data_IF_705092797685
#
_entry.id   IF_705092797685
#
_cell.length_a   1.000
_cell.length_b   1.000
_cell.length_c   1.000
_cell.angle_alpha   90.00
_cell.angle_beta   90.00
_cell.angle_gamma   90.00
#
_symmetry.space_group_name_H-M   'P 1'
#
loop_
_entity.id
_entity.type
_entity.pdbx_description
1 polymer ?
#
# COMPACT_ATOMS: atom_id res chain seq x y z
N UNK A 1 -25.74 5.94 -24.90
CA UNK A 1 -24.87 6.81 -24.23
C UNK A 1 -24.42 6.97 -23.32
N UNK A 2 -23.36 5.78 -23.36
CA UNK A 2 -21.70 5.49 -22.47
C UNK A 2 -20.97 5.92 -23.66
N UNK A 3 -20.78 5.30 -24.82
CA UNK A 3 -20.04 5.32 -25.90
C UNK A 3 -19.45 6.93 -25.62
N UNK A 4 -20.39 7.44 -25.94
CA UNK A 4 -20.22 9.37 -26.64
C UNK A 4 -19.66 9.55 -25.00
N UNK A 5 -20.15 9.22 -23.51
CA UNK A 5 -19.91 9.78 -22.22
C UNK A 5 -18.26 9.24 -22.38
N UNK A 6 -17.33 8.49 -22.51
CA UNK A 6 -16.42 7.99 -22.78
C UNK A 6 -15.52 9.20 -23.58
N UNK A 7 -15.74 9.26 -24.54
CA UNK A 7 -15.01 9.80 -25.89
C UNK A 7 -14.73 11.67 -25.39
N UNK A 8 -16.21 11.67 -24.47
CA UNK A 8 -15.99 13.47 -24.24
C UNK A 8 -15.09 13.32 -22.94
N UNK A 9 -14.66 12.04 -21.82
CA UNK A 9 -13.97 12.56 -20.56
C UNK A 9 -12.54 11.88 -21.12
N UNK A 10 -12.30 10.92 -22.09
CA UNK A 10 -11.24 10.51 -22.89
C UNK A 10 -10.14 11.55 -23.21
N UNK A 11 -9.10 11.70 -22.97
CA UNK A 11 -7.98 13.02 -23.35
C UNK A 11 -7.90 12.81 -25.09
N UNK A 12 -7.88 13.70 -26.02
CA UNK A 12 -7.71 13.32 -27.01
C UNK A 12 -7.11 12.94 -27.64
N UNK A 13 -5.95 12.73 -27.03
CA UNK A 13 -4.46 12.28 -27.53
C UNK A 13 -5.03 10.57 -27.79
N UNK A 14 -5.76 9.94 -27.00
CA UNK A 14 -6.35 8.42 -27.11
C UNK A 14 -7.56 8.17 -27.81
N UNK A 15 -8.10 9.42 -28.61
CA UNK A 15 -9.33 8.76 -29.46
C UNK A 15 -9.18 8.46 -30.78
N UNK A 16 -7.64 8.15 -30.83
CA UNK A 16 -7.26 7.22 -32.24
C UNK A 16 -7.18 5.52 -32.00
N UNK A 17 -7.22 5.86 -30.36
CA UNK A 17 -6.76 4.08 -29.85
C UNK A 17 -7.95 3.25 -29.46
N UNK A 18 -9.33 4.24 -29.19
CA UNK A 18 -10.71 3.91 -29.26
C UNK A 18 -11.22 3.93 -30.50
N UNK A 19 -10.84 4.90 -31.62
CA UNK A 19 -11.75 4.64 -31.95
C UNK A 19 -12.68 3.47 -33.14
N UNK A 20 -11.94 2.41 -32.81
CA UNK A 20 -11.98 1.18 -33.60
C UNK A 20 -12.88 0.27 -32.61
N UNK A 21 -13.10 0.91 -31.66
CA UNK A 21 -13.87 0.03 -30.40
C UNK A 21 -15.57 0.01 -30.33
N UNK A 22 -15.86 -0.64 -30.29
CA UNK A 22 -17.42 -0.81 -30.79
C UNK A 22 -18.48 -1.16 -29.26
N UNK A 23 -17.93 -1.18 -28.19
CA UNK A 23 -18.60 -1.30 -27.31
C UNK A 23 -17.49 -0.83 -25.97
N UNK A 24 -18.48 0.25 -25.33
CA UNK A 24 -17.95 1.03 -24.17
C UNK A 24 -16.98 0.05 -23.14
N UNK A 25 -17.03 -1.35 -23.43
CA UNK A 25 -16.54 -2.54 -22.34
C UNK A 25 -14.93 -2.57 -22.99
N UNK A 26 -14.81 -2.56 -24.36
CA UNK A 26 -13.61 -2.49 -25.00
C UNK A 26 -12.93 -1.45 -24.87
N UNK A 27 -13.65 0.17 -25.08
CA UNK A 27 -12.40 0.77 -24.22
C UNK A 27 -12.01 0.79 -23.29
N UNK A 28 -13.29 0.35 -22.24
CA UNK A 28 -12.15 0.37 -20.46
C UNK A 28 -11.52 -0.71 -20.67
N UNK A 29 -11.01 -1.82 -21.12
CA UNK A 29 -10.08 -2.83 -21.58
C UNK A 29 -8.77 -2.15 -21.67
N UNK A 30 -8.61 -1.38 -23.00
CA UNK A 30 -7.76 -0.88 -23.41
C UNK A 30 -7.41 0.24 -22.88
N UNK A 31 -7.91 1.06 -22.09
CA UNK A 31 -7.90 2.33 -20.46
C UNK A 31 -6.82 1.65 -19.40
N UNK A 32 -7.74 0.45 -19.25
CA UNK A 32 -7.38 -0.56 -17.97
C UNK A 32 -5.76 -0.89 -18.68
N UNK A 33 -5.72 -1.74 -19.70
CA UNK A 33 -4.81 -2.38 -19.57
C UNK A 33 -3.20 -1.06 -19.93
N UNK A 34 -3.90 -0.02 -20.74
CA UNK A 34 -2.82 0.98 -20.97
C UNK A 34 -2.28 1.76 -19.43
N UNK A 35 -3.18 2.03 -18.43
CA UNK A 35 -2.93 3.06 -17.96
C UNK A 35 -3.03 2.06 -16.21
N UNK A 36 -2.97 0.51 -16.17
CA UNK A 36 -2.72 -0.28 -15.12
C UNK A 36 -1.54 -0.09 -14.72
N UNK A 37 -0.52 -0.01 -15.76
CA UNK A 37 0.89 0.25 -15.51
C UNK A 37 0.90 1.60 -14.15
N UNK A 38 0.10 2.56 -14.78
CA UNK A 38 0.12 3.74 -13.29
C UNK A 38 0.39 3.21 -12.39
N UNK A 39 -0.65 2.16 -11.64
CA UNK A 39 -1.03 1.63 -10.63
C UNK A 39 0.39 1.34 -10.84
N UNK A 40 1.41 0.73 -11.46
CA UNK A 40 2.66 -0.31 -10.80
C UNK A 40 3.29 0.89 -10.39
N UNK A 41 3.25 1.97 -11.38
CA UNK A 41 4.42 3.11 -10.82
C UNK A 41 4.40 3.97 -9.73
N UNK A 42 3.27 3.77 -9.79
CA UNK A 42 2.33 4.48 -7.54
C UNK A 42 3.01 3.78 -6.81
N UNK A 43 2.64 1.99 -7.49
CA UNK A 43 3.03 1.01 -6.17
C UNK A 43 4.80 1.09 -5.60
N UNK A 44 5.19 1.17 -6.60
CA UNK A 44 6.93 1.63 -6.94
C UNK A 44 7.07 2.74 -5.93
N UNK A 45 6.73 3.73 -6.29
CA UNK A 45 7.02 5.01 -5.12
C UNK A 45 6.31 5.13 -4.08
N UNK A 46 5.33 4.59 -4.10
CA UNK A 46 4.61 3.99 -2.15
C UNK A 46 5.82 2.96 -1.32
N UNK A 47 6.16 1.62 -2.18
CA UNK A 47 7.41 0.85 -1.51
C UNK A 47 8.61 1.87 -1.29
N UNK A 48 9.24 2.65 -1.82
CA UNK A 48 10.25 3.32 -2.00
C UNK A 48 9.84 4.48 -0.44
N UNK A 49 8.83 5.21 -0.37
CA UNK A 49 8.26 5.75 0.69
C UNK A 49 8.61 5.17 1.97
N UNK A 50 7.41 3.66 2.02
CA UNK A 50 7.22 3.06 3.05
C UNK A 50 8.63 2.11 3.28
N UNK A 51 10.17 2.31 2.90
CA UNK A 51 11.27 2.03 3.14
C UNK A 51 11.78 3.18 3.88
N UNK A 52 11.68 4.22 3.58
CA UNK A 52 12.10 5.68 4.18
C UNK A 52 11.30 6.07 5.31
N UNK A 53 10.11 5.36 5.62
CA UNK A 53 9.77 5.61 6.72
C UNK A 53 10.49 4.82 8.30
N UNK A 54 11.42 6.17 8.72
CA UNK A 54 11.77 5.70 10.27
C UNK A 54 11.19 6.04 11.30
N UNK A 55 11.30 5.58 12.27
CA UNK A 55 10.77 5.77 13.70
C UNK A 55 11.48 7.89 13.99
N UNK A 56 12.61 7.69 13.88
CA UNK A 56 13.32 8.72 13.57
C UNK A 56 12.79 9.46 14.93
N UNK A 57 12.60 10.90 15.12
CA UNK A 57 11.64 11.55 15.88
C UNK A 57 10.61 11.48 16.53
N UNK A 58 9.61 10.21 15.83
CA UNK A 58 8.57 10.50 16.47
C UNK A 58 7.48 9.11 17.30
N UNK A 59 7.17 8.97 18.13
CA UNK A 59 6.62 8.50 18.79
C UNK A 59 6.38 7.23 18.50
N UNK A 60 6.25 5.87 19.15
CA UNK A 60 6.26 4.54 18.48
C UNK A 60 4.24 4.66 17.92
N UNK A 61 3.88 5.24 17.71
CA UNK A 61 2.52 5.28 17.93
C UNK A 61 2.27 6.07 16.52
N UNK A 62 2.88 7.36 16.35
CA UNK A 62 3.46 8.06 15.25
C UNK A 62 3.58 7.32 14.22
N UNK A 63 4.67 6.97 14.35
CA UNK A 63 5.40 5.92 13.21
C UNK A 63 4.66 4.84 12.55
N UNK A 64 4.04 4.13 13.91
CA UNK A 64 2.99 3.37 13.51
C UNK A 64 1.91 3.42 12.65
N UNK A 65 0.96 4.61 12.75
CA UNK A 65 -0.34 5.31 12.35
C UNK A 65 0.51 5.78 10.67
N UNK A 66 1.68 6.68 10.24
CA UNK A 66 2.38 6.84 9.00
C UNK A 66 2.57 5.39 8.09
N UNK A 67 3.24 4.17 8.92
CA UNK A 67 3.60 3.31 8.58
C UNK A 67 1.94 2.80 7.72
N UNK A 68 0.75 2.51 8.86
CA UNK A 68 -0.45 2.10 8.11
C UNK A 68 -0.95 2.93 7.23
N UNK A 69 -0.73 4.23 7.18
CA UNK A 69 -1.53 4.90 5.71
C UNK A 69 -0.71 4.45 4.89
N UNK A 70 0.67 3.84 4.88
CA UNK A 70 1.23 3.46 3.46
C UNK A 70 0.99 2.43 2.67
N UNK A 71 0.89 1.12 4.20
CA UNK A 71 0.03 0.03 3.81
C UNK A 71 -1.49 0.00 3.38
N UNK A 72 -1.93 0.63 3.77
CA UNK A 72 -3.57 1.02 3.53
C UNK A 72 -3.72 1.84 2.00
N UNK A 73 -2.99 2.63 1.38
CA UNK A 73 -2.61 3.17 0.24
C UNK A 73 -2.27 1.85 -1.03
N UNK A 74 -0.91 1.32 -0.23
CA UNK A 74 -0.54 0.24 -1.13
C UNK A 74 -1.88 -0.63 -1.75
N UNK A 75 -2.46 -1.21 -0.42
CA UNK A 75 -3.53 -2.15 -0.65
C UNK A 75 -4.45 -1.38 -1.76
N UNK A 76 -4.60 -0.26 -1.97
CA UNK A 76 -5.81 -0.08 -3.14
C UNK A 76 -5.27 -0.46 -4.31
N UNK A 77 -3.80 -0.05 -4.70
CA UNK A 77 -3.71 -0.56 -5.78
C UNK A 77 -2.90 -2.02 -5.67
N UNK A 78 -2.73 -2.72 -5.27
CA UNK A 78 -2.65 -4.27 -5.07
C UNK A 78 -3.47 -5.12 -4.48
N UNK A 79 -4.61 -5.37 -5.41
CA UNK A 79 -5.42 -6.05 -5.56
C UNK A 79 -5.09 -7.45 -5.34
N UNK A 80 -4.83 -8.19 -3.99
CA UNK A 80 -4.26 -9.63 -4.63
C UNK A 80 -5.71 -10.34 -4.97
N UNK A 81 -5.41 -11.28 -6.04
CA UNK A 81 -6.19 -12.10 -6.67
C UNK A 81 -6.86 -13.01 -5.46
N UNK A 82 -7.64 -12.77 -5.10
CA UNK A 82 -8.78 -13.88 -3.71
C UNK A 82 -8.90 -15.04 -4.44
N UNK A 83 -8.23 -16.18 -3.57
CA UNK A 83 -8.94 -17.29 -3.97
C UNK A 83 -10.31 -17.59 -3.44
N UNK A 84 -11.00 -17.66 -4.17
CA UNK A 84 -12.53 -18.72 -3.60
C UNK A 84 -12.42 -19.66 -2.81
N UNK A 85 -11.03 -20.11 -3.11
CA UNK A 85 -10.68 -21.64 -2.68
C UNK A 85 -10.51 -21.29 -1.13
N UNK A 86 -10.84 -22.49 -0.03
CA UNK A 86 -10.68 -22.27 1.35
C UNK A 86 -9.47 -23.24 1.10
N UNK A 87 -8.12 -22.89 0.48
CA UNK A 87 -7.22 -23.76 0.53
C UNK A 87 -6.03 -23.09 1.15
N UNK A 88 -5.04 -23.85 1.99
CA UNK A 88 -4.55 -23.53 2.71
C UNK A 88 -3.32 -22.09 1.79
N UNK A 89 -2.81 -22.10 0.57
CA UNK A 89 -2.19 -21.15 0.28
C UNK A 89 -2.53 -20.09 0.02
N UNK A 90 -3.94 -19.57 0.16
CA UNK A 90 -4.79 -18.13 0.45
C UNK A 90 -4.60 -17.51 1.87
N UNK A 91 -4.38 -18.62 3.00
CA UNK A 91 -4.23 -18.48 4.39
C UNK A 91 -2.79 -17.93 4.37
N UNK A 92 -1.98 -18.47 3.75
CA UNK A 92 -0.27 -18.62 4.09
C UNK A 92 0.13 -17.48 3.50
N UNK A 93 -0.74 -16.80 2.17
CA UNK A 93 -0.25 -15.60 1.57
C UNK A 93 -0.88 -14.65 2.50
N UNK A 94 -1.75 -14.58 2.99
CA UNK A 94 -2.42 -13.71 4.16
C UNK A 94 -1.47 -13.75 5.13
N UNK A 95 -1.13 -14.60 5.92
CA UNK A 95 0.44 -14.73 7.01
C UNK A 95 1.66 -14.24 6.23
N UNK A 96 2.17 -14.43 4.98
CA UNK A 96 3.26 -13.84 4.90
C UNK A 96 3.40 -12.74 4.28
N UNK A 97 2.01 -11.82 4.41
CA UNK A 97 1.78 -10.35 4.17
C UNK A 97 2.06 -9.98 5.75
N UNK A 98 1.76 -10.17 6.77
CA UNK A 98 1.59 -10.30 8.07
C UNK A 98 2.83 -9.61 8.27
N UNK A 99 3.50 -10.85 8.14
CA UNK A 99 5.04 -11.19 8.47
C UNK A 99 5.92 -9.80 8.17
N UNK A 100 5.25 -9.66 6.85
CA UNK A 100 6.17 -8.49 6.08
C UNK A 100 6.17 -7.22 6.52
N UNK A 101 4.64 -6.97 6.99
CA UNK A 101 4.24 -5.76 7.35
C UNK A 101 5.10 -5.78 9.13
N UNK A 102 5.03 -6.81 9.61
CA UNK A 102 5.86 -6.72 10.97
C UNK A 102 7.22 -6.60 10.63
N UNK A 103 8.18 -7.23 9.86
CA UNK A 103 9.26 -6.71 9.70
C UNK A 103 9.35 -5.62 8.87
N UNK A 104 9.24 -4.93 8.05
CA UNK A 104 9.38 -3.73 7.87
C UNK A 104 9.21 -2.56 8.91
N UNK A 105 8.17 -2.98 9.94
CA UNK A 105 8.01 -2.28 10.73
C UNK A 105 8.99 -1.86 12.48
N UNK A 106 9.57 -3.54 12.31
CA UNK A 106 10.50 -3.47 12.83
C UNK A 106 12.01 -2.86 12.53
N UNK A 107 12.04 -2.93 10.94
CA UNK A 107 13.38 -2.33 10.84
C UNK A 107 13.34 -0.86 11.06
N UNK A 108 12.20 -0.13 10.73
CA UNK A 108 12.06 1.59 11.10
C UNK A 108 11.83 1.90 12.60
N UNK A 109 11.99 0.92 13.29
CA UNK A 109 12.17 1.26 14.44
C UNK A 109 13.40 1.91 15.19
N UNK A 110 14.08 3.13 16.15
CA UNK A 110 15.63 3.27 16.04
C UNK A 110 15.67 2.60 17.46
N UNK A 111 16.63 1.37 17.72
CA UNK A 111 17.28 1.14 18.48
C UNK A 111 17.80 1.52 19.91
N UNK A 112 17.31 2.97 19.75
CA UNK A 112 18.17 3.87 20.81
C UNK A 112 16.05 3.99 22.15
N UNK A 113 15.07 3.64 21.14
CA UNK A 113 14.04 4.19 21.89
C UNK A 113 13.31 2.48 22.40
N UNK A 114 14.30 1.20 21.92
CA UNK A 114 13.58 0.13 22.72
C UNK A 114 14.33 0.36 23.86
N UNK A 115 15.52 0.98 24.43
CA UNK A 115 16.02 0.47 25.40
C UNK A 115 15.82 1.22 26.73
N UNK A 116 14.78 2.87 26.82
CA UNK A 116 14.41 3.22 27.53
C UNK A 116 13.27 3.85 28.21
N UNK A 117 11.80 3.67 27.26
CA UNK A 117 10.62 3.46 27.78
C UNK A 117 9.86 2.51 29.29
N UNK A 118 10.73 1.48 29.32
CA UNK A 118 10.33 0.82 30.40
C UNK A 118 11.14 0.36 31.80
N UNK A 119 11.88 1.51 31.83
CA UNK A 119 12.73 1.33 33.08
C UNK A 119 12.36 2.49 34.02
N UNK A 120 12.07 3.60 34.01
CA UNK A 120 11.41 4.83 34.73
C UNK A 120 10.33 4.63 35.74
N UNK A 121 9.45 3.48 35.69
CA UNK A 121 8.17 3.61 35.93
C UNK A 121 8.42 2.33 36.81
N UNK A 122 9.79 1.60 37.53
CA UNK A 122 9.24 0.98 38.64
C UNK A 122 10.89 0.29 39.17
N UNK A 123 11.39 1.48 39.66
CA UNK A 123 12.20 1.97 40.77
C UNK A 123 11.87 2.83 41.62
N UNK A 124 11.30 2.40 42.51
CA UNK A 124 11.01 3.25 44.38
C UNK A 124 12.57 3.75 44.50
N UNK A 125 12.62 5.15 44.41
CA UNK A 125 13.60 5.59 44.42
C UNK A 125 13.83 6.01 46.29
N UNK A 126 14.43 5.07 46.71
CA UNK A 126 15.17 5.49 48.09
C UNK A 126 14.77 5.98 49.17
N UNK A 127 15.02 5.38 50.62
CA UNK A 127 16.61 5.58 51.36
C UNK A 127 16.16 4.75 52.56
N UNK A 128 17.29 5.04 53.62
CA UNK A 128 17.49 3.81 54.26
C UNK A 128 16.64 4.70 55.66
#
# INVERSE_FOLDING_TARGET
MVMAWLYNVIDKALHGSVAYANTAREVWIDLEERYSQGNSIRIHQLKREMSLVGQEKLSVTEYFSKLMSVWDEVGTYQVLPACSCNCKGGKEMASMLEQEKVHQFSIGLDDKKIQYSEIQHFVPRTAP
#
